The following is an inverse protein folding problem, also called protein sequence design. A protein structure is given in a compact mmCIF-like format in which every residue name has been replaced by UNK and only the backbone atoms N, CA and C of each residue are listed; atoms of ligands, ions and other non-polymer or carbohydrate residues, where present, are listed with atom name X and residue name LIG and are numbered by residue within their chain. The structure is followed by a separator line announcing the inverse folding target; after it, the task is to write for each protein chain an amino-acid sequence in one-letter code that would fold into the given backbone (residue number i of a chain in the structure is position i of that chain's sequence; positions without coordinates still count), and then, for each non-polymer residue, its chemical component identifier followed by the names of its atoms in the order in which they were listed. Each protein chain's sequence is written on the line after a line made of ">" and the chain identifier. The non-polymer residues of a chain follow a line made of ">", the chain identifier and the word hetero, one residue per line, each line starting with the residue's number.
data_IF_618633785128
#
_entry.id   IF_618633785128
#
_cell.length_a   1.000
_cell.length_b   1.000
_cell.length_c   1.000
_cell.angle_alpha   90.00
_cell.angle_beta   90.00
_cell.angle_gamma   90.00
#
_symmetry.space_group_name_H-M   'P 1'
#
loop_
_entity.id
_entity.type
_entity.pdbx_description
1 polymer ?
#
# COMPACT_ATOMS: atom_id res chain seq x y z
N UNK A 1 23.80 -31.45 6.82
CA UNK A 1 23.06 -29.73 7.31
C UNK A 1 21.81 -29.82 6.39
N UNK A 2 20.67 -29.62 6.81
CA UNK A 2 19.35 -29.14 6.34
C UNK A 2 20.01 -27.43 5.81
N UNK A 3 19.73 -27.22 4.67
CA UNK A 3 19.68 -25.73 4.55
C UNK A 3 18.16 -25.45 4.46
N UNK A 4 17.74 -25.01 5.51
CA UNK A 4 16.62 -23.97 5.51
C UNK A 4 16.64 -23.36 4.26
N UNK A 5 15.50 -23.55 3.46
CA UNK A 5 14.90 -22.82 2.56
C UNK A 5 14.92 -21.18 2.63
N UNK A 6 15.44 -20.50 2.23
CA UNK A 6 15.35 -18.79 2.58
C UNK A 6 14.43 -18.26 2.48
N UNK A 7 13.38 -18.05 2.92
CA UNK A 7 12.45 -17.37 2.80
C UNK A 7 12.50 -16.18 2.43
N UNK A 8 11.42 -15.33 1.79
CA UNK A 8 11.71 -13.80 1.34
C UNK A 8 10.30 -13.48 2.10
N UNK A 9 10.10 -12.62 3.11
CA UNK A 9 8.76 -12.01 3.22
C UNK A 9 8.84 -10.76 4.11
N UNK A 10 7.62 -10.47 3.44
CA UNK A 10 6.63 -8.57 3.90
C UNK A 10 5.70 -8.98 5.24
N UNK A 11 6.01 -8.59 6.17
CA UNK A 11 4.89 -8.80 7.32
C UNK A 11 4.52 -7.58 7.39
N UNK A 12 2.96 -7.04 7.66
CA UNK A 12 2.02 -6.43 8.18
C UNK A 12 2.15 -7.28 9.43
N UNK A 13 2.41 -6.04 10.37
CA UNK A 13 2.42 -6.37 11.57
C UNK A 13 0.90 -5.57 12.32
N UNK A 14 0.93 -5.76 13.37
CA UNK A 14 -0.01 -5.78 14.86
C UNK A 14 0.48 -5.89 16.06
N UNK A 15 0.63 -4.79 16.80
CA UNK A 15 1.00 -5.09 17.83
C UNK A 15 2.36 -5.16 18.63
N UNK A 16 3.22 -4.93 17.40
CA UNK A 16 4.51 -5.96 17.44
C UNK A 16 4.53 -7.37 17.93
N UNK A 17 3.50 -7.92 17.36
CA UNK A 17 3.18 -9.64 17.60
C UNK A 17 5.03 -10.50 17.07
N UNK A 18 5.08 -10.00 15.74
CA UNK A 18 6.38 -10.40 14.44
C UNK A 18 7.68 -9.64 14.75
N UNK A 19 7.79 -8.89 15.63
CA UNK A 19 9.06 -8.22 15.84
C UNK A 19 10.21 -9.31 16.05
N UNK A 20 9.82 -9.94 16.85
CA UNK A 20 10.87 -10.94 17.38
C UNK A 20 11.25 -11.82 16.16
N UNK A 21 10.25 -12.69 15.88
CA UNK A 21 10.42 -13.17 14.33
C UNK A 21 11.26 -12.74 13.64
N UNK A 22 10.71 -11.50 13.23
CA UNK A 22 11.05 -10.32 11.75
C UNK A 22 13.14 -10.77 12.53
N UNK A 23 13.41 -10.13 13.65
CA UNK A 23 15.24 -9.74 14.17
C UNK A 23 15.74 -11.39 14.39
N UNK A 24 14.92 -12.27 14.62
CA UNK A 24 15.62 -13.69 14.97
C UNK A 24 16.00 -14.48 13.58
N UNK A 25 15.32 -13.80 12.71
CA UNK A 25 15.46 -14.40 11.42
C UNK A 25 16.41 -13.15 10.50
N UNK A 26 16.75 -12.71 10.76
CA UNK A 26 18.09 -11.51 10.65
C UNK A 26 17.51 -10.50 9.57
N UNK A 27 15.64 -10.24 9.80
CA UNK A 27 15.21 -9.16 9.28
C UNK A 27 15.33 -7.46 9.44
N UNK A 28 14.55 -7.00 9.11
CA UNK A 28 14.53 -5.59 9.62
C UNK A 28 13.02 -5.02 9.75
N UNK A 29 12.80 -4.94 11.21
CA UNK A 29 11.79 -4.20 11.38
C UNK A 29 11.49 -3.20 11.34
N UNK A 30 10.19 -2.24 10.74
CA UNK A 30 10.24 -0.64 10.51
C UNK A 30 8.69 -0.80 11.22
N UNK A 31 8.77 -0.20 12.06
CA UNK A 31 7.62 0.81 12.99
C UNK A 31 7.28 1.72 12.71
N UNK A 32 5.90 2.09 11.88
CA UNK A 32 5.58 2.78 11.34
C UNK A 32 4.50 3.93 12.47
N UNK A 33 5.18 4.84 13.01
CA UNK A 33 4.36 5.83 13.61
C UNK A 33 3.97 7.13 14.00
N UNK A 34 2.90 7.58 14.37
CA UNK A 34 2.36 8.64 14.09
C UNK A 34 3.16 9.68 13.63
N UNK A 35 3.24 10.74 12.77
CA UNK A 35 4.40 12.15 13.21
C UNK A 35 5.20 11.96 12.57
N UNK A 36 6.15 10.58 12.44
CA UNK A 36 7.58 10.25 12.73
C UNK A 36 7.51 9.59 10.81
N UNK A 37 8.50 10.77 10.49
CA UNK A 37 9.06 10.65 9.09
C UNK A 37 9.13 9.06 8.55
N UNK A 38 8.50 8.54 7.76
CA UNK A 38 9.03 7.23 7.41
C UNK A 38 10.46 7.15 6.38
N UNK A 39 10.59 8.10 5.61
CA UNK A 39 11.22 8.14 4.65
C UNK A 39 11.30 7.23 3.50
N UNK A 40 9.97 7.41 3.12
CA UNK A 40 9.46 6.91 2.14
C UNK A 40 8.91 7.56 1.46
N UNK A 41 9.68 7.77 -0.29
CA UNK A 41 8.96 8.25 -1.16
C UNK A 41 9.00 7.90 -2.77
N UNK A 42 7.73 7.57 -2.76
CA UNK A 42 7.49 6.31 -4.16
C UNK A 42 7.46 7.29 -5.43
N UNK A 43 8.00 8.66 -5.49
CA UNK A 43 8.65 9.76 -6.66
C UNK A 43 9.61 9.40 -6.76
N UNK A 44 10.60 8.78 -5.93
CA UNK A 44 12.27 8.04 -6.50
C UNK A 44 12.09 6.95 -6.81
N UNK A 45 10.74 6.49 -7.32
CA UNK A 45 10.97 4.98 -8.14
C UNK A 45 11.69 4.86 -9.65
N UNK A 46 12.20 3.98 -9.87
CA UNK A 46 13.26 4.34 -11.58
C UNK A 46 11.48 4.12 -12.23
N UNK A 47 12.40 5.20 -13.03
CA UNK A 47 10.70 5.23 -14.42
C UNK A 47 10.75 4.56 -15.46
N UNK A 48 10.17 2.97 -15.10
CA UNK A 48 9.46 2.23 -15.35
C UNK A 48 8.09 2.76 -16.47
N UNK A 49 7.24 2.24 -17.18
CA UNK A 49 6.16 1.81 -17.58
C UNK A 49 5.05 1.40 -16.45
N UNK A 50 5.86 0.35 -15.66
CA UNK A 50 5.23 -0.64 -14.34
C UNK A 50 5.09 1.04 -13.33
N UNK A 51 6.19 1.38 -13.15
CA UNK A 51 6.25 2.22 -12.06
C UNK A 51 5.55 3.66 -11.94
N UNK A 52 5.42 3.94 -13.60
CA UNK A 52 4.71 5.39 -13.96
C UNK A 52 3.17 5.02 -13.50
N UNK A 53 2.85 3.64 -14.24
CA UNK A 53 1.25 3.55 -13.91
C UNK A 53 0.72 3.10 -12.70
N UNK A 54 1.90 2.44 -12.01
CA UNK A 54 1.02 2.44 -10.17
C UNK A 54 1.48 3.93 -9.88
N UNK A 55 2.18 5.13 -10.21
CA UNK A 55 2.66 6.16 -9.57
C UNK A 55 1.28 7.01 -9.81
N UNK A 56 0.73 6.96 -11.26
CA UNK A 56 -0.56 7.58 -11.39
C UNK A 56 -1.39 6.58 -10.48
N UNK A 57 -2.11 5.77 -10.17
CA UNK A 57 -2.87 5.22 -9.55
C UNK A 57 -2.60 5.66 -8.34
N UNK A 58 -1.08 5.60 -7.84
CA UNK A 58 -1.05 6.02 -6.32
C UNK A 58 -1.40 7.43 -5.83
N UNK A 59 -0.94 8.31 -6.41
CA UNK A 59 -1.75 9.66 -6.46
C UNK A 59 -3.09 9.95 -6.54
N UNK A 60 -3.46 9.33 -8.03
CA UNK A 60 -4.93 9.25 -7.74
C UNK A 60 -5.61 8.79 -6.37
N UNK A 61 -5.20 7.57 -5.88
CA UNK A 61 -5.76 7.56 -3.96
C UNK A 61 -5.05 8.41 -3.11
N UNK A 62 -3.91 8.64 -3.16
CA UNK A 62 -3.87 9.91 -1.82
C UNK A 62 -5.07 10.94 -2.22
N UNK A 63 -5.41 11.45 -3.40
CA UNK A 63 -6.20 12.98 -3.47
C UNK A 63 -7.53 12.29 -3.21
N UNK A 64 -8.05 11.11 -3.41
CA UNK A 64 -9.29 10.63 -2.96
C UNK A 64 -9.59 10.62 -1.46
N UNK A 65 -7.97 10.10 -0.78
CA UNK A 65 -7.94 10.21 0.32
C UNK A 65 -8.65 9.52 1.68
N UNK A 66 -9.60 7.80 0.75
CA UNK A 66 -10.25 6.76 1.57
C UNK A 66 -11.93 7.76 1.59
N UNK A 67 -12.37 8.73 0.94
CA UNK A 67 -13.45 9.27 0.66
C UNK A 67 -14.12 8.46 -0.37
N UNK A 68 -15.50 8.43 -0.29
CA UNK A 68 -15.83 7.71 -1.06
C UNK A 68 -16.61 9.23 -2.77
N UNK A 69 -15.32 10.13 -2.74
CA UNK A 69 -15.17 10.97 -4.16
C UNK A 69 -14.79 10.42 -5.07
N UNK A 70 -15.38 10.97 -6.02
CA UNK A 70 -14.83 10.39 -7.59
C UNK A 70 -13.75 11.42 -8.25
N UNK A 71 -12.61 11.67 -8.77
CA UNK A 71 -11.51 12.07 -9.47
C UNK A 71 -12.80 11.95 -10.56
N UNK A 72 -12.56 13.23 -11.45
CA UNK A 72 -12.85 13.77 -12.70
C UNK A 72 -11.95 13.32 -13.67
N UNK A 73 -12.28 12.86 -15.10
CA UNK A 73 -11.35 12.75 -16.34
C UNK A 73 -10.36 13.74 -16.33
N UNK A 74 -10.83 15.43 -15.88
CA UNK A 74 -10.11 16.05 -15.77
C UNK A 74 -8.96 15.79 -14.82
N UNK A 75 -9.47 15.59 -13.74
CA UNK A 75 -8.38 15.50 -12.43
C UNK A 75 -7.31 14.15 -12.94
N UNK A 76 -8.12 12.85 -13.75
CA UNK A 76 -7.15 11.68 -13.85
C UNK A 76 -5.84 12.50 -15.21
N UNK A 77 -6.34 13.13 -16.00
CA UNK A 77 -5.44 13.53 -16.85
C UNK A 77 -4.80 14.86 -15.91
N UNK A 78 -4.97 15.72 -15.06
CA UNK A 78 -3.78 16.53 -14.64
C UNK A 78 -2.99 15.68 -13.51
N UNK A 79 -3.24 14.13 -13.03
CA UNK A 79 -2.44 13.48 -12.19
C UNK A 79 -1.43 12.88 -12.96
N UNK A 80 -2.15 12.29 -14.80
CA UNK A 80 -1.19 11.41 -15.05
C UNK A 80 0.07 12.77 -15.68
N UNK A 81 -0.27 14.13 -16.45
CA UNK A 81 0.80 14.69 -16.84
C UNK A 81 1.57 15.47 -15.89
N UNK A 82 1.30 15.55 -14.26
CA UNK A 82 2.18 15.80 -13.37
C UNK A 82 3.15 14.32 -13.38
N UNK A 83 2.46 13.14 -13.06
CA UNK A 83 2.99 11.88 -12.68
C UNK A 83 4.44 12.01 -13.76
N UNK A 84 3.68 12.42 -15.29
CA UNK A 84 4.78 12.14 -16.52
C UNK A 84 6.20 12.94 -16.26
N UNK A 85 5.63 14.31 -16.30
CA UNK A 85 6.44 15.63 -15.74
C UNK A 85 7.30 15.40 -14.61
N UNK A 86 7.06 14.89 -13.99
CA UNK A 86 7.84 14.76 -12.45
C UNK A 86 9.14 13.48 -13.09
N UNK A 87 8.27 12.44 -13.35
CA UNK A 87 9.46 11.43 -13.85
C UNK A 87 10.70 11.47 -14.82
N UNK A 88 10.09 12.20 -15.91
CA UNK A 88 11.08 12.66 -17.29
C UNK A 88 11.42 13.85 -16.78
N UNK A 89 11.14 14.96 -16.51
CA UNK A 89 11.85 16.40 -16.09
C UNK A 89 12.75 16.63 -14.89
N UNK A 90 12.13 16.20 -13.57
CA UNK A 90 13.01 16.39 -12.45
C UNK A 90 13.62 15.62 -12.50
N UNK A 91 15.30 15.91 -11.60
CA UNK A 91 16.31 15.09 -11.23
C UNK A 91 15.66 14.40 -10.11
N UNK A 92 15.97 13.24 -9.74
CA UNK A 92 15.75 11.98 -9.22
C UNK A 92 15.56 12.84 -7.70
N UNK A 93 17.03 12.88 -7.03
CA UNK A 93 16.84 14.10 -6.01
C UNK A 93 15.95 15.08 -5.77
N UNK A 94 15.31 15.56 -6.46
CA UNK A 94 14.14 16.74 -6.14
C UNK A 94 12.61 15.69 -6.49
N UNK A 95 12.36 14.70 -6.82
CA UNK A 95 11.00 14.04 -7.21
C UNK A 95 10.28 13.96 -5.72
N UNK A 96 9.85 14.30 -5.15
CA UNK A 96 8.63 14.24 -3.88
C UNK A 96 6.98 14.76 -4.19
N UNK A 97 6.31 14.53 -3.18
CA UNK A 97 5.19 14.97 -3.81
C UNK A 97 4.65 16.59 -3.77
N UNK A 98 5.94 17.55 -3.22
CA UNK A 98 6.07 19.25 -3.36
C UNK A 98 6.19 19.35 -4.80
N UNK A 99 7.21 18.47 -5.23
CA UNK A 99 7.63 18.75 -6.75
C UNK A 99 6.35 18.60 -7.61
N UNK A 100 5.80 17.69 -7.61
CA UNK A 100 4.61 16.98 -7.96
C UNK A 100 3.51 18.01 -8.02
N UNK A 101 3.27 18.26 -6.70
CA UNK A 101 2.32 19.59 -6.41
C UNK A 101 2.59 20.67 -7.09
N UNK A 102 3.52 21.31 -7.48
CA UNK A 102 4.12 22.17 -8.46
C UNK A 102 3.95 22.28 -10.05
N UNK A 103 3.82 20.68 -10.49
CA UNK A 103 3.48 20.07 -11.84
C UNK A 103 1.90 20.02 -12.02
N UNK A 104 1.08 20.48 -11.04
CA UNK A 104 -0.55 20.21 -11.36
C UNK A 104 -0.95 21.60 -11.56
N UNK A 105 -1.96 21.69 -12.75
CA UNK A 105 -2.66 22.69 -12.62
C UNK A 105 -3.34 23.48 -11.67
N UNK A 106 -3.24 24.80 -11.32
CA UNK A 106 -3.98 25.44 -10.02
C UNK A 106 -5.15 25.35 -10.71
N UNK A 107 -5.76 25.52 -9.14
CA UNK A 107 -7.33 25.40 -8.91
C UNK A 107 -8.27 26.40 -9.82
N UNK A 108 -9.38 26.44 -10.30
CA UNK A 108 -10.35 27.63 -10.43
C UNK A 108 -11.34 27.22 -9.83
N UNK A 109 -12.85 28.29 -9.98
CA UNK A 109 -13.82 27.98 -9.52
C UNK A 109 -14.76 27.06 -9.50
N UNK A 110 -14.08 26.21 -10.52
CA UNK A 110 -15.57 25.63 -11.27
C UNK A 110 -15.63 24.19 -10.36
N UNK A 111 -14.05 23.70 -9.99
CA UNK A 111 -13.72 22.80 -8.92
C UNK A 111 -12.68 22.52 -7.75
N UNK A 112 -12.59 21.47 -6.67
CA UNK A 112 -11.70 21.50 -5.83
C UNK A 112 -10.06 20.83 -7.35
N UNK A 113 -8.83 21.24 -7.10
CA UNK A 113 -7.77 20.97 -7.74
C UNK A 113 -6.92 19.67 -6.97
N UNK A 114 -6.41 18.66 -8.07
CA UNK A 114 -5.88 17.87 -7.30
C UNK A 114 -4.63 17.83 -6.48
N UNK A 115 -4.04 19.55 -6.72
CA UNK A 115 -3.19 20.41 -5.30
C UNK A 115 -3.65 20.30 -4.00
N UNK A 116 -5.27 20.86 -4.42
CA UNK A 116 -5.57 21.21 -2.88
C UNK A 116 -5.85 19.82 -2.05
N UNK A 117 -6.74 18.62 -3.09
CA UNK A 117 -6.79 17.31 -2.66
C UNK A 117 -5.74 16.76 -2.00
N UNK A 118 -4.15 17.15 -2.59
CA UNK A 118 -2.63 16.56 -1.63
C UNK A 118 -2.28 17.12 -1.05
N UNK A 119 -3.12 18.40 -0.50
CA UNK A 119 -2.87 18.97 0.31
C UNK A 119 -1.92 18.18 1.90
N UNK A 120 -3.02 17.61 2.15
CA UNK A 120 -2.58 16.50 3.31
C UNK A 120 -1.35 15.79 3.53
N UNK A 121 -1.33 15.80 2.63
CA UNK A 121 -0.05 15.07 1.88
C UNK A 121 1.36 15.57 1.53
N UNK A 122 0.88 16.51 1.18
CA UNK A 122 2.16 17.53 0.80
C UNK A 122 2.65 18.34 1.95
N UNK A 123 1.99 19.07 2.87
CA UNK A 123 2.46 20.11 3.75
C UNK A 123 1.03 19.75 5.25
N UNK A 124 0.39 18.95 5.06
CA UNK A 124 -0.82 18.75 5.78
C UNK A 124 -0.65 17.62 6.83
N UNK A 125 -1.62 17.21 7.32
CA UNK A 125 -1.13 16.11 8.31
C UNK A 125 -0.56 14.20 8.33
N UNK A 126 -0.73 14.35 7.32
CA UNK A 126 0.29 13.36 6.26
C UNK A 126 1.60 13.14 5.09
N UNK A 127 2.27 14.63 5.63
CA UNK A 127 3.13 14.62 4.89
C UNK A 127 4.49 13.33 5.36
N UNK A 128 4.14 13.09 6.60
CA UNK A 128 5.54 12.11 7.04
C UNK A 128 5.70 11.03 6.56
N UNK A 129 4.39 10.25 5.88
CA UNK A 129 4.03 9.25 5.37
C UNK A 129 4.94 9.02 3.76
N UNK A 130 4.58 10.03 2.90
CA UNK A 130 5.29 10.10 1.64
C UNK A 130 6.14 11.15 0.92
N UNK A 131 5.81 12.30 2.00
CA UNK A 131 6.52 13.63 1.15
C UNK A 131 8.24 13.23 1.80
N UNK A 132 9.28 12.64 1.75
CA UNK A 132 10.02 12.46 2.49
C UNK A 132 11.03 12.51 1.39
N UNK A 133 12.68 13.12 1.64
CA UNK A 133 13.46 14.35 0.28
C UNK A 133 14.08 13.09 0.02
N UNK A 134 14.21 11.56 0.48
CA UNK A 134 14.99 10.14 0.11
C UNK A 134 14.09 9.44 0.21
N UNK A 135 13.61 8.53 -0.66
CA UNK A 135 13.18 6.82 -0.48
C UNK A 135 14.15 6.43 0.24
N UNK A 136 14.00 5.81 1.83
CA UNK A 136 15.16 5.14 2.51
C UNK A 136 14.91 3.65 2.39
N UNK A 137 13.40 3.35 1.49
CA UNK A 137 12.61 1.59 1.84
C UNK A 137 14.05 0.80 0.66
N UNK A 138 14.64 -0.06 1.49
CA UNK A 138 15.29 -0.85 1.02
C UNK A 138 14.94 -2.10 1.24
N UNK A 139 13.97 -2.93 0.14
CA UNK A 139 13.95 -4.10 0.15
C UNK A 139 14.48 -5.41 -0.95
N UNK A 140 15.22 -6.53 -0.15
CA UNK A 140 15.81 -7.22 -0.68
C UNK A 140 15.72 -8.66 -0.10
N UNK A 141 16.62 -10.01 -0.54
CA UNK A 141 16.28 -10.96 0.13
C UNK A 141 16.15 -10.79 1.69
N UNK A 142 15.25 -11.47 2.37
CA UNK A 142 15.07 -11.56 4.21
C UNK A 142 13.56 -10.98 3.73
N UNK A 143 13.67 -10.81 5.63
CA UNK A 143 12.47 -10.87 6.07
C UNK A 143 12.19 -8.96 6.35
N UNK A 144 11.14 -8.60 6.33
CA UNK A 144 11.03 -7.11 6.58
C UNK A 144 9.50 -6.86 7.17
N UNK A 145 9.32 -6.47 8.29
CA UNK A 145 8.24 -6.46 9.33
C UNK A 145 8.31 -4.66 9.07
N UNK A 146 6.73 -4.59 9.67
CA UNK A 146 6.14 -2.96 9.22
C UNK A 146 4.97 -3.18 10.14
N UNK A 147 5.32 -2.37 11.21
CA UNK A 147 4.14 -2.59 12.32
C UNK A 147 3.25 -1.36 11.82
N UNK A 148 1.98 -1.81 11.19
CA UNK A 148 0.94 -0.99 11.07
C UNK A 148 -0.14 -0.46 11.69
N UNK A 149 0.15 -0.53 12.95
CA UNK A 149 -0.79 -0.78 14.31
C UNK A 149 -1.80 0.43 14.27
N UNK A 150 -1.20 1.65 14.47
CA UNK A 150 -1.44 3.24 14.38
C UNK A 150 -2.63 3.51 13.44
N UNK A 151 -2.30 3.12 12.15
CA UNK A 151 -3.14 3.34 10.94
C UNK A 151 -4.24 2.33 10.69
N UNK A 152 -4.25 1.21 10.90
CA UNK A 152 -4.94 -0.05 10.40
C UNK A 152 -6.68 0.32 10.73
N UNK A 153 -7.03 1.39 11.49
CA UNK A 153 -8.16 1.83 11.52
C UNK A 153 -8.39 3.27 10.70
N UNK A 154 -7.73 3.81 9.50
CA UNK A 154 -7.64 5.10 8.96
C UNK A 154 -7.30 4.46 7.80
N UNK A 155 -8.11 4.39 6.70
CA UNK A 155 -8.69 4.40 5.96
C UNK A 155 -7.69 4.88 4.70
N UNK A 156 -7.89 6.12 4.88
CA UNK A 156 -7.15 7.12 4.25
C UNK A 156 -5.40 6.93 4.15
N UNK A 157 -4.98 6.45 5.15
CA UNK A 157 -3.41 6.25 5.62
C UNK A 157 -2.99 4.66 5.13
N UNK A 158 -3.87 3.65 5.77
CA UNK A 158 -3.52 2.26 5.53
C UNK A 158 -3.62 1.96 4.28
N UNK A 159 -3.95 2.09 3.07
CA UNK A 159 -5.03 1.82 1.73
C UNK A 159 -3.40 2.28 1.11
N UNK A 160 -3.08 3.55 1.37
CA UNK A 160 -1.72 4.15 0.42
C UNK A 160 -0.54 3.35 1.15
N UNK A 161 -0.66 2.99 2.44
CA UNK A 161 0.51 2.23 2.52
C UNK A 161 0.91 0.78 2.05
N UNK A 162 -0.31 0.15 2.65
CA UNK A 162 -0.09 -1.15 1.88
C UNK A 162 -0.06 -1.19 0.70
N UNK A 163 -0.62 -0.11 -0.24
CA UNK A 163 -0.83 0.11 -1.84
C UNK A 163 0.92 0.05 -2.20
N UNK A 164 1.77 0.69 -1.73
CA UNK A 164 3.28 1.01 -1.76
C UNK A 164 3.98 0.15 -1.24
N UNK A 165 4.06 -0.61 0.02
CA UNK A 165 4.75 -1.57 0.59
C UNK A 165 4.72 -2.99 -0.15
N UNK A 166 3.40 -3.14 -0.97
CA UNK A 166 3.47 -4.13 -1.95
C UNK A 166 3.70 -3.91 -3.55
N UNK A 167 3.91 -3.21 -3.75
CA UNK A 167 4.14 -2.76 -5.00
C UNK A 167 6.18 -2.94 -4.30
N UNK A 168 6.39 -2.62 -3.33
CA UNK A 168 7.72 -2.39 -3.57
C UNK A 168 7.89 -4.03 -2.90
N UNK A 169 7.40 -5.01 -2.53
CA UNK A 169 7.50 -6.27 -2.48
C UNK A 169 7.17 -6.99 -3.18
N UNK A 170 6.64 -6.69 -4.23
CA UNK A 170 6.44 -7.37 -5.13
C UNK A 170 7.89 -7.31 -6.11
N UNK A 171 8.84 -6.77 -5.92
CA UNK A 171 10.03 -6.43 -6.41
C UNK A 171 10.77 -7.34 -6.18
N UNK A 172 10.60 -8.26 -4.99
CA UNK A 172 11.46 -9.06 -4.29
C UNK A 172 11.09 -10.58 -4.90
N UNK A 173 10.13 -10.42 -5.73
CA UNK A 173 9.51 -11.56 -6.16
C UNK A 173 10.35 -12.52 -7.28
N UNK A 174 11.67 -13.10 -7.49
CA UNK A 174 12.44 -13.80 -8.33
C UNK A 174 12.69 -15.04 -8.67
N UNK A 175 11.41 -16.26 -8.43
CA UNK A 175 11.31 -17.19 -8.05
C UNK A 175 11.84 -18.08 -6.55
N UNK A 176 12.38 -17.37 -6.02
CA UNK A 176 12.61 -17.86 -4.78
C UNK A 176 11.31 -18.10 -4.26
N UNK A 177 10.97 -18.73 -3.05
CA UNK A 177 10.09 -18.78 -1.71
C UNK A 177 10.05 -17.26 -1.17
N UNK A 178 8.62 -16.78 -1.25
CA UNK A 178 8.21 -15.65 -1.17
C UNK A 178 6.72 -15.63 -0.20
N UNK A 179 6.88 -14.63 0.79
CA UNK A 179 5.43 -14.88 1.57
C UNK A 179 4.88 -13.21 2.00
N UNK A 180 3.77 -12.82 1.81
CA UNK A 180 2.68 -11.72 2.58
C UNK A 180 2.32 -12.28 3.45
N UNK A 181 2.45 -11.81 4.81
CA UNK A 181 2.19 -12.20 6.16
C UNK A 181 1.42 -11.06 6.45
N UNK A 182 0.16 -11.04 6.61
CA UNK A 182 -0.83 -9.99 7.51
C UNK A 182 -1.17 -10.91 8.77
N UNK A 183 -0.77 -10.50 9.72
CA UNK A 183 -1.15 -10.35 10.98
C UNK A 183 -2.36 -9.68 11.39
N UNK A 184 -3.67 -10.63 11.46
CA UNK A 184 -4.99 -9.92 12.16
C UNK A 184 -5.55 -9.55 10.78
N UNK A 185 -5.09 -9.93 9.56
CA UNK A 185 -5.91 -9.86 8.16
C UNK A 185 -7.36 -9.51 8.24
N UNK A 186 -8.38 -9.27 9.04
CA UNK A 186 -9.33 -9.02 9.11
C UNK A 186 -10.20 -7.51 9.44
N UNK A 187 -8.74 -6.51 10.06
CA UNK A 187 -8.87 -5.37 10.04
C UNK A 187 -8.74 -4.47 8.51
N UNK A 188 -7.94 -5.42 7.86
CA UNK A 188 -7.73 -5.34 6.43
C UNK A 188 -8.99 -5.18 5.16
N UNK A 189 -10.58 -6.38 5.79
CA UNK A 189 -11.24 -6.89 5.06
C UNK A 189 -12.21 -5.41 4.63
N UNK A 190 -12.49 -4.02 5.33
CA UNK A 190 -12.83 -3.11 5.40
C UNK A 190 -12.75 -2.65 3.59
N UNK A 191 -12.10 -2.33 3.16
CA UNK A 191 -12.15 -2.01 2.06
C UNK A 191 -11.19 -2.66 0.84
N UNK A 192 -12.36 -2.51 -0.43
CA UNK A 192 -11.78 -3.49 -2.11
C UNK A 192 -10.31 -3.55 -2.24
N UNK A 193 -9.37 -2.71 -2.14
CA UNK A 193 -8.34 -2.71 -2.28
C UNK A 193 -7.19 -4.29 -1.37
N UNK A 194 -7.66 -4.11 0.15
CA UNK A 194 -6.89 -4.46 1.09
C UNK A 194 -7.68 -6.42 0.69
N UNK A 195 -9.00 -6.11 0.59
CA UNK A 195 -9.81 -7.37 0.22
C UNK A 195 -9.05 -7.74 -1.01
N UNK A 196 -9.17 -7.03 -2.04
CA UNK A 196 -8.62 -7.71 -3.31
C UNK A 196 -7.32 -8.33 -3.17
N UNK A 197 -6.09 -7.33 -2.44
CA UNK A 197 -4.77 -8.01 -1.97
C UNK A 197 -4.96 -9.07 -1.43
N UNK A 198 -5.60 -9.28 -0.49
CA UNK A 198 -6.13 -10.68 0.46
C UNK A 198 -6.38 -11.77 -0.22
N UNK A 199 -6.81 -11.81 -1.35
CA UNK A 199 -7.79 -12.49 -2.73
C UNK A 199 -6.39 -13.07 -3.96
N UNK A 200 -5.83 -12.05 -4.12
CA UNK A 200 -4.82 -12.42 -5.22
C UNK A 200 -3.63 -12.57 -5.06
N UNK A 201 -3.44 -12.45 -3.47
CA UNK A 201 -1.88 -13.25 -3.16
C UNK A 201 -2.10 -14.45 -2.89
N UNK A 202 -3.66 -15.03 -1.98
CA UNK A 202 -4.11 -15.97 -1.76
C UNK A 202 -4.36 -16.91 -2.98
N UNK A 203 -4.44 -16.51 -3.97
CA UNK A 203 -4.53 -17.83 -5.32
C UNK A 203 -3.12 -17.39 -6.18
N UNK A 204 -2.32 -16.48 -6.32
CA UNK A 204 -1.43 -16.27 -6.55
C UNK A 204 0.17 -17.55 -5.55
N UNK A 205 -0.11 -17.14 -4.72
CA UNK A 205 1.75 -17.90 -4.47
C UNK A 205 0.34 -19.27 -3.28
N UNK A 206 0.88 -20.76 -3.44
CA UNK A 206 0.11 -21.65 -2.79
C UNK A 206 0.75 -21.58 -1.62
N UNK A 207 1.96 -20.73 -1.26
CA UNK A 207 2.58 -21.23 0.33
C UNK A 207 2.54 -19.85 1.17
N UNK A 208 1.43 -19.00 0.60
CA UNK A 208 0.97 -18.03 2.04
C UNK A 208 0.51 -18.63 2.84
N UNK A 209 1.27 -18.76 4.25
CA UNK A 209 0.34 -18.26 5.42
C UNK A 209 -0.13 -17.58 5.78
N UNK A 210 -1.01 -17.43 5.46
CA UNK A 210 -1.83 -16.66 5.72
C UNK A 210 -2.74 -17.16 7.44
N UNK A 211 -2.43 -17.20 8.49
CA UNK A 211 -3.01 -17.06 9.75
C UNK A 211 -4.43 -16.56 9.41
N UNK A 212 -5.41 -17.03 8.77
CA UNK A 212 -6.39 -16.57 8.86
C UNK A 212 -7.17 -17.69 10.21
N UNK A 213 -7.61 -16.88 11.03
CA UNK A 213 -8.22 -16.89 11.93
C UNK A 213 -9.24 -17.89 11.29
N UNK A 214 -9.84 -18.39 12.42
CA UNK A 214 -11.22 -19.48 11.74
C UNK A 214 -12.20 -18.49 11.90
N UNK A 215 -12.27 -17.33 12.21
CA UNK A 215 -13.24 -15.91 12.12
C UNK A 215 -13.44 -15.16 10.61
N UNK A 216 -12.12 -15.39 10.14
CA UNK A 216 -12.10 -14.74 9.09
C UNK A 216 -12.16 -15.62 7.60
N UNK A 217 -12.11 -17.38 7.76
CA UNK A 217 -12.58 -18.54 7.01
C UNK A 217 -14.12 -17.88 6.25
N UNK A 218 -14.59 -17.65 7.87
CA UNK A 218 -15.85 -17.76 8.25
C UNK A 218 -16.83 -16.13 7.24
N UNK A 219 -16.16 -15.21 7.41
CA UNK A 219 -16.28 -13.68 6.78
C UNK A 219 -16.01 -13.75 5.33
N UNK A 220 -14.86 -14.84 4.50
CA UNK A 220 -14.48 -14.48 3.08
C UNK A 220 -15.59 -15.64 2.49
N UNK A 221 -15.90 -16.45 2.93
CA UNK A 221 -16.91 -17.54 2.88
C UNK A 221 -18.33 -16.98 2.92
N UNK A 222 -18.74 -15.69 3.41
CA UNK A 222 -19.81 -14.99 3.74
C UNK A 222 -19.77 -13.60 2.71
N UNK A 223 -19.13 -13.30 2.17
CA UNK A 223 -18.84 -12.04 1.46
C UNK A 223 -18.44 -13.07 -0.17
N UNK A 224 -17.87 -14.25 -0.19
CA UNK A 224 -18.12 -14.93 -1.58
C UNK A 224 -19.55 -15.07 -1.70
N UNK A 225 -20.43 -15.20 -1.10
CA UNK A 225 -22.30 -15.85 -1.30
C UNK A 225 -22.39 -14.35 -1.46
N UNK A 226 -22.03 -13.45 -0.44
CA UNK A 226 -22.96 -12.00 -1.05
C UNK A 226 -22.52 -11.73 -2.47
N UNK A 227 -21.38 -11.68 -3.09
CA UNK A 227 -21.20 -11.41 -4.32
C UNK A 227 -21.31 -12.51 -5.32
N UNK A 228 -21.42 -13.79 -4.85
CA UNK A 228 -22.14 -14.65 -6.00
C UNK A 228 -23.72 -14.75 -5.91
N UNK A 229 -24.06 -14.36 -5.41
CA UNK A 229 -25.99 -14.07 -5.56
C UNK A 229 -26.96 -15.43 -5.25
N UNK A 230 -26.00 -15.99 -4.21
CA UNK A 230 -26.73 -17.57 -3.98
C UNK A 230 -26.79 -17.67 -2.66
N UNK A 231 -27.14 -16.96 -1.85
CA UNK A 231 -27.55 -17.84 -0.29
C UNK A 231 -27.91 -19.17 -0.17
N UNK A 232 -27.13 -20.25 0.29
CA UNK A 232 -27.41 -21.50 0.60
C UNK A 232 -28.68 -21.70 1.42
N UNK A 233 -29.73 -22.60 1.19
CA UNK A 233 -31.23 -22.34 1.71
C UNK A 233 -30.61 -23.02 3.30
N UNK A 234 -29.75 -23.08 4.30
CA UNK A 234 -29.55 -23.81 5.37
C UNK A 234 -29.71 -22.89 7.03
N UNK A 235 -29.96 -21.74 6.18
CA UNK A 235 -30.15 -20.77 7.38
C UNK A 235 -31.47 -19.96 7.90
N UNK A 236 -32.45 -21.05 7.15
CA UNK A 236 -33.39 -19.82 7.51
C UNK A 236 -34.72 -21.25 8.57
N UNK A 237 -33.83 -21.52 9.99
CA UNK A 237 -34.90 -21.72 10.74
C UNK A 237 -34.06 -21.08 12.31
#
# INVERSE_FOLDING_TARGET
>A
MSTKAKLNAVIFDKDRGMENTVRANGGVYNAVEWGVPTGWNPLQLEPTLKNISFLKEFIAELALGGTSRELSDEDKRDISTAVDSVMTKADKSERNLTTLSYMLPPGDESRVSVSKLLFPWVDGDYKWVFNNKTDNLELGKGYYGFDTTQFLEKQAIRVPILRYLTHRGDEMINGEPFAYVFEECWNFCSDEFSLSLLKTNSKQYEKITVSLSSQLRNQMMFYHHQLAGHLPHRWQQ
#
